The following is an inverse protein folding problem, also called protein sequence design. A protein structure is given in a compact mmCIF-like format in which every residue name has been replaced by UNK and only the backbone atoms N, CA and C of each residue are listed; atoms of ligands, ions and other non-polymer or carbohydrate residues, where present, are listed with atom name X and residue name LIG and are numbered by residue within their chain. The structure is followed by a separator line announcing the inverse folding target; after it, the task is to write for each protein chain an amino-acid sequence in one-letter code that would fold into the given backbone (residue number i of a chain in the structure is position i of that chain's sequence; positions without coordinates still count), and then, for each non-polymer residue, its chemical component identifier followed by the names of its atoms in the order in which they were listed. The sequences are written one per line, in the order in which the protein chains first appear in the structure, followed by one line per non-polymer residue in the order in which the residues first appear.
data_IF_367438165628
#
_entry.id   IF_367438165628
#
_cell.length_a   1.000
_cell.length_b   1.000
_cell.length_c   1.000
_cell.angle_alpha   90.00
_cell.angle_beta   90.00
_cell.angle_gamma   90.00
#
_symmetry.space_group_name_H-M   'P 1'
#
loop_
_entity.id
_entity.type
_entity.pdbx_description
1 polymer ?
#
# COMPACT_ATOMS: atom_id res chain seq x y z
N UNK A 1 -33.32 -0.49 -5.12
CA UNK A 1 -32.20 0.58 -4.61
C UNK A 1 -30.94 0.56 -4.86
N UNK A 2 -30.37 0.86 -5.98
CA UNK A 2 -29.04 0.52 -6.47
C UNK A 2 -28.15 1.11 -5.56
N UNK A 3 -27.15 -0.15 -4.57
CA UNK A 3 -26.61 0.32 -3.98
C UNK A 3 -25.51 1.29 -4.58
N UNK A 4 -25.15 2.36 -3.95
CA UNK A 4 -24.04 3.27 -4.16
C UNK A 4 -23.01 2.14 -3.70
N UNK A 5 -22.11 2.11 -4.29
CA UNK A 5 -20.96 0.95 -4.30
C UNK A 5 -19.98 1.38 -3.23
N UNK A 6 -20.22 0.87 -1.78
CA UNK A 6 -19.24 1.18 -0.89
C UNK A 6 -18.08 0.77 -1.11
N UNK A 7 -17.45 1.83 -0.87
CA UNK A 7 -15.92 1.68 -1.44
C UNK A 7 -15.00 0.52 -0.48
N UNK A 8 -15.62 0.57 0.67
CA UNK A 8 -14.93 -0.35 1.96
C UNK A 8 -14.99 -1.87 1.49
N UNK A 9 -16.87 -2.15 1.08
CA UNK A 9 -16.59 -3.50 0.32
C UNK A 9 -16.39 -3.67 -1.22
N UNK A 10 -15.55 -2.86 -1.97
CA UNK A 10 -14.42 -2.88 -3.00
C UNK A 10 -13.32 -3.13 -2.47
N UNK A 11 -12.76 -2.72 -1.51
CA UNK A 11 -11.54 -2.59 -0.95
C UNK A 11 -11.77 -4.12 -0.20
N UNK A 12 -12.39 -4.60 0.69
CA UNK A 12 -12.63 -5.41 0.89
C UNK A 12 -12.17 -7.00 -0.68
N UNK A 13 -13.28 -6.38 -1.37
CA UNK A 13 -12.99 -7.24 -2.43
C UNK A 13 -12.04 -7.32 -3.26
N UNK A 14 -11.70 -6.60 -3.37
CA UNK A 14 -9.96 -6.46 -3.63
C UNK A 14 -8.96 -7.15 -3.09
N UNK A 15 -8.90 -7.32 -2.50
CA UNK A 15 -8.18 -7.64 -1.07
C UNK A 15 -8.33 -9.41 -1.56
N UNK A 16 -9.77 -9.59 -1.55
CA UNK A 16 -9.83 -11.17 -1.85
C UNK A 16 -9.67 -11.86 -3.14
N UNK A 17 -9.56 -10.74 -3.90
CA UNK A 17 -8.91 -11.27 -5.92
C UNK A 17 -8.08 -10.89 -5.70
N UNK A 18 -6.98 -10.28 -4.49
CA UNK A 18 -5.90 -10.72 -4.41
C UNK A 18 -5.61 -12.25 -4.53
N UNK A 19 -5.62 -12.49 -3.13
CA UNK A 19 -5.58 -13.36 -2.33
C UNK A 19 -5.91 -14.99 -2.90
N UNK A 20 -7.05 -14.63 -3.82
CA UNK A 20 -7.21 -15.57 -5.13
C UNK A 20 -6.10 -15.56 -6.18
N UNK A 21 -5.53 -14.94 -6.47
CA UNK A 21 -5.14 -14.66 -7.79
C UNK A 21 -5.90 -14.39 -8.75
N UNK A 22 -7.31 -13.67 -8.66
CA UNK A 22 -8.11 -13.56 -9.44
C UNK A 22 -7.80 -11.53 -10.12
N UNK A 23 -6.39 -11.77 -10.46
CA UNK A 23 -5.65 -10.27 -11.04
C UNK A 23 -6.49 -9.40 -11.85
N UNK A 24 -7.14 -9.76 -13.20
CA UNK A 24 -7.74 -8.99 -14.21
C UNK A 24 -8.82 -8.46 -13.73
N UNK A 25 -9.57 -9.00 -12.63
CA UNK A 25 -10.51 -8.89 -11.77
C UNK A 25 -10.38 -7.68 -10.82
N UNK A 26 -9.19 -8.02 -10.08
CA UNK A 26 -8.53 -7.01 -8.94
C UNK A 26 -8.42 -6.05 -9.78
N UNK A 27 -7.61 -5.87 -11.17
CA UNK A 27 -7.14 -4.33 -11.33
C UNK A 27 -8.34 -3.79 -11.98
N UNK A 28 -9.48 -4.81 -12.61
CA UNK A 28 -10.68 -3.31 -12.77
C UNK A 28 -11.54 -3.22 -10.98
N UNK A 29 -11.82 -3.30 -10.54
CA UNK A 29 -12.14 -2.81 -8.96
C UNK A 29 -11.38 -2.12 -8.98
N UNK A 30 -9.92 -2.38 -8.63
CA UNK A 30 -8.72 -0.93 -8.25
C UNK A 30 -8.82 -0.13 -8.93
N UNK A 31 -8.95 0.26 -10.14
CA UNK A 31 -9.33 1.01 -11.11
C UNK A 31 -10.45 2.04 -10.87
N UNK A 32 -11.81 1.27 -10.28
CA UNK A 32 -12.82 2.18 -9.92
C UNK A 32 -12.46 2.57 -8.93
N UNK A 33 -11.89 1.65 -7.78
CA UNK A 33 -11.92 2.53 -6.55
C UNK A 33 -10.51 4.13 -6.67
N UNK A 34 -9.61 4.07 -7.82
CA UNK A 34 -9.25 4.97 -7.76
C UNK A 34 -10.09 6.45 -8.73
N UNK A 35 -11.35 5.98 -9.42
CA UNK A 35 -12.22 6.80 -9.90
C UNK A 35 -13.35 7.51 -8.49
N UNK A 36 -13.61 6.79 -7.46
CA UNK A 36 -14.23 6.84 -6.59
C UNK A 36 -13.64 7.69 -5.21
N UNK A 37 -12.59 6.84 -5.04
CA UNK A 37 -10.89 7.44 -3.79
C UNK A 37 -10.03 8.04 -4.58
N UNK A 38 -9.81 8.87 -5.18
CA UNK A 38 -8.24 8.72 -5.53
C UNK A 38 -7.09 9.38 -4.85
N UNK A 39 -7.44 9.94 -3.33
CA UNK A 39 -6.61 10.03 -2.46
C UNK A 39 -5.93 8.61 -1.74
N UNK A 40 -6.97 7.78 -2.35
CA UNK A 40 -6.71 6.15 -0.91
C UNK A 40 -5.34 5.74 -1.69
N UNK A 41 -4.41 5.78 -1.02
CA UNK A 41 -3.15 5.27 -0.91
C UNK A 41 -2.70 3.56 -1.35
N UNK A 42 -4.01 3.30 -0.41
CA UNK A 42 -4.08 1.35 -0.25
C UNK A 42 -4.40 1.22 -2.05
N UNK A 43 -5.28 1.39 -2.72
CA UNK A 43 -5.50 0.92 -4.13
C UNK A 43 -4.34 1.36 -4.54
N UNK A 44 -3.66 2.25 -4.70
CA UNK A 44 -2.46 2.56 -5.64
C UNK A 44 -1.34 1.03 -5.41
N UNK A 45 -0.85 0.74 -4.48
CA UNK A 45 0.07 0.38 -3.72
C UNK A 45 -0.51 -1.38 -3.73
N UNK A 46 -1.59 -1.58 -3.80
CA UNK A 46 -2.23 -2.82 -4.15
C UNK A 46 -2.14 -3.06 -5.53
N UNK A 47 -2.71 -2.44 -6.22
CA UNK A 47 -2.31 -2.27 -7.75
C UNK A 47 -0.81 -2.78 -8.36
N UNK A 48 -0.48 -1.84 -7.96
CA UNK A 48 1.52 -1.67 -7.86
C UNK A 48 1.93 -3.30 -7.59
N UNK A 49 1.41 -3.64 -6.46
CA UNK A 49 1.67 -5.08 -6.28
C UNK A 49 1.38 -5.98 -7.20
N UNK A 50 0.30 -5.64 -7.60
CA UNK A 50 -0.16 -6.93 -8.49
C UNK A 50 0.10 -6.69 -9.77
N UNK A 51 0.66 -5.77 -10.56
CA UNK A 51 1.66 -5.48 -11.83
C UNK A 51 2.87 -5.73 -11.68
N UNK A 52 3.21 -5.96 -10.25
CA UNK A 52 4.73 -6.61 -10.16
C UNK A 52 4.71 -8.56 -9.92
N UNK A 53 3.41 -8.59 -9.51
CA UNK A 53 3.61 -9.69 -9.75
C UNK A 53 3.61 -10.92 -10.50
N UNK A 54 2.46 -10.05 -11.52
CA UNK A 54 2.67 -10.24 -13.21
C UNK A 54 4.22 -9.69 -14.48
N UNK A 55 4.88 -9.51 -13.23
CA UNK A 55 5.81 -8.49 -14.32
C UNK A 55 5.70 -7.70 -15.43
N UNK A 56 4.45 -7.56 -15.00
CA UNK A 56 3.86 -5.88 -15.75
C UNK A 56 4.64 -4.32 -14.95
N UNK A 57 5.94 -4.23 -16.22
CA UNK A 57 6.51 -3.29 -14.75
C UNK A 57 6.35 -1.90 -15.59
N UNK A 58 5.56 -1.82 -17.11
CA UNK A 58 5.25 -0.33 -17.42
C UNK A 58 4.02 -0.44 -17.02
N UNK A 59 3.43 -1.09 -15.95
CA UNK A 59 1.63 -0.78 -15.78
C UNK A 59 1.89 0.08 -14.49
N UNK A 60 3.18 -0.84 -13.54
CA UNK A 60 3.57 -0.43 -12.31
C UNK A 60 3.91 1.17 -12.38
N UNK A 61 5.08 1.22 -13.42
CA UNK A 61 5.50 2.85 -13.54
C UNK A 61 4.60 4.02 -13.69
N UNK A 62 3.40 3.09 -14.49
CA UNK A 62 1.83 3.98 -14.77
C UNK A 62 1.36 4.62 -13.67
N UNK A 63 1.41 2.96 -12.65
CA UNK A 63 0.86 3.83 -11.49
C UNK A 63 1.59 4.36 -10.44
N UNK A 64 2.85 4.31 -10.35
CA UNK A 64 3.79 4.66 -9.67
C UNK A 64 3.59 6.47 -10.24
N UNK A 65 3.44 6.78 -11.59
CA UNK A 65 3.23 8.16 -12.36
C UNK A 65 2.34 8.65 -11.70
N UNK A 66 0.92 8.13 -11.70
CA UNK A 66 -0.38 8.33 -11.14
C UNK A 66 -0.30 8.67 -9.56
N UNK A 67 0.46 8.18 -8.62
CA UNK A 67 0.87 8.77 -7.28
C UNK A 67 1.20 9.57 -7.66
N UNK A 68 2.09 10.09 -7.98
CA UNK A 68 2.86 11.70 -7.83
C UNK A 68 2.50 12.51 -8.43
N UNK A 69 1.97 12.42 -9.78
CA UNK A 69 0.49 12.97 -10.50
C UNK A 69 -0.28 13.93 -9.30
N UNK A 70 -0.99 12.94 -8.38
CA UNK A 70 -2.02 13.28 -7.33
C UNK A 70 -1.29 13.54 -6.39
N UNK A 71 -0.40 13.57 -6.23
CA UNK A 71 0.37 13.80 -5.22
C UNK A 71 0.38 12.76 -3.41
N UNK A 72 0.13 12.11 -4.10
CA UNK A 72 -0.43 10.58 -3.27
C UNK A 72 0.58 9.54 -2.64
N UNK A 73 0.96 9.44 -1.40
CA UNK A 73 2.62 8.96 -1.47
C UNK A 73 1.69 7.78 -0.49
N UNK A 74 2.58 6.79 -0.51
CA UNK A 74 2.12 5.04 0.88
C UNK A 74 2.01 6.14 1.52
N UNK A 75 1.02 5.35 2.65
CA UNK A 75 1.71 5.63 4.02
C UNK A 75 2.38 4.37 4.69
N UNK A 76 3.65 4.21 5.32
CA UNK A 76 4.37 3.16 6.13
C UNK A 76 2.92 2.20 6.84
N UNK A 77 3.23 1.21 6.94
CA UNK A 77 2.77 0.37 8.30
C UNK A 77 3.74 0.87 9.16
N UNK A 78 3.02 0.69 10.60
CA UNK A 78 3.87 1.11 12.21
C UNK A 78 3.30 -0.16 12.64
N UNK A 79 4.49 -0.69 13.29
CA UNK A 79 3.98 -1.38 14.19
C UNK A 79 4.75 -0.64 16.08
N UNK A 80 4.19 -1.66 16.56
CA UNK A 80 4.61 -0.92 18.48
C UNK A 80 4.92 -1.74 19.44
N UNK A 81 5.86 -1.36 20.14
CA UNK A 81 6.07 -2.04 21.32
C UNK A 81 5.95 -1.32 22.22
N UNK A 82 5.43 -2.09 23.41
CA UNK A 82 5.67 -1.99 25.13
C UNK A 82 6.56 -2.18 25.64
N UNK A 83 7.19 -1.10 26.52
CA UNK A 83 8.72 -1.61 27.45
C UNK A 83 8.05 -1.05 29.06
N UNK A 84 8.49 -1.48 30.00
CA UNK A 84 8.32 -0.64 31.28
C UNK A 84 6.95 0.63 30.77
N UNK A 85 6.19 0.29 30.74
CA UNK A 85 4.91 1.82 30.36
C UNK A 85 5.07 2.95 29.66
N UNK A 86 6.22 2.21 28.68
CA UNK A 86 6.99 3.16 27.58
C UNK A 86 6.48 2.79 26.01
N UNK A 87 5.76 3.44 25.10
CA UNK A 87 5.21 2.65 23.77
C UNK A 87 6.56 3.23 23.15
N UNK A 88 6.96 2.22 22.18
CA UNK A 88 7.67 2.77 20.97
C UNK A 88 7.78 2.32 19.87
N UNK A 89 6.81 3.02 18.91
CA UNK A 89 6.31 2.70 17.31
C UNK A 89 7.70 3.21 16.34
N UNK A 90 7.72 2.00 15.23
CA UNK A 90 8.56 2.12 14.43
C UNK A 90 7.88 1.76 13.31
N UNK A 91 8.22 1.81 12.05
CA UNK A 91 8.24 1.49 11.24
C UNK A 91 9.31 0.88 9.68
N UNK A 92 8.91 0.66 8.79
CA UNK A 92 10.23 -0.42 7.76
C UNK A 92 10.95 0.99 7.16
N UNK A 93 10.88 2.37 7.77
CA UNK A 93 11.47 3.17 6.67
C UNK A 93 11.92 4.04 8.26
N UNK A 94 11.71 3.73 9.36
CA UNK A 94 12.19 4.26 10.44
C UNK A 94 13.81 4.40 10.68
N UNK A 95 14.76 4.89 10.94
CA UNK A 95 16.14 4.75 11.24
C UNK A 95 16.48 6.26 12.27
N UNK A 96 15.41 6.53 13.30
CA UNK A 96 15.62 7.88 14.49
C UNK A 96 16.23 6.58 15.45
N UNK A 97 15.89 5.10 15.45
CA UNK A 97 16.12 4.84 16.74
C UNK A 97 17.97 4.64 16.89
N UNK A 98 18.16 5.56 18.53
CA UNK A 98 19.41 5.86 18.91
C UNK A 98 20.26 4.64 18.69
N UNK A 99 20.22 3.28 18.52
CA UNK A 99 21.15 2.29 18.57
C UNK A 99 21.46 1.99 17.20
N UNK A 100 20.82 2.42 15.94
CA UNK A 100 21.18 2.30 14.79
C UNK A 100 22.45 2.89 13.84
N UNK A 101 23.34 3.31 15.14
CA UNK A 101 24.58 4.07 14.83
C UNK A 101 25.71 3.17 15.19
N UNK A 102 25.66 2.04 16.14
CA UNK A 102 26.59 1.19 16.38
C UNK A 102 27.47 -0.39 16.27
N UNK A 103 27.00 -0.28 14.85
CA UNK A 103 26.76 -1.62 13.75
C UNK A 103 27.72 -1.29 12.96
N UNK A 104 27.70 -0.41 12.78
CA UNK A 104 28.20 0.15 11.26
C UNK A 104 29.50 0.89 10.96
N UNK A 105 30.84 0.18 11.79
CA UNK A 105 32.09 0.63 12.41
C UNK A 105 32.94 -0.61 12.71
N UNK A 106 32.55 -1.54 12.61
CA UNK A 106 33.48 -3.02 12.32
C UNK A 106 33.23 -4.00 11.12
N UNK A 107 34.35 -3.66 10.05
CA UNK A 107 34.37 -4.23 8.84
C UNK A 107 35.53 -3.81 8.45
#
# INVERSE_FOLDING_TARGET
MPLKHDPMVLKTFLGACRACGEIEMASQVAIHLLEIEPEDHFTYVLLSHMYSDLKKWEEKAGVKKMMKERGVKKVPGWSWIEIRNKVYAFNAEDRSHPELSRDLLDD
#
